data_IF_130989633401
#
_entry.id   IF_130989633401
#
_cell.length_a   1.000
_cell.length_b   1.000
_cell.length_c   1.000
_cell.angle_alpha   90.00
_cell.angle_beta   90.00
_cell.angle_gamma   90.00
#
_symmetry.space_group_name_H-M   'P 1'
#
loop_
_entity.id
_entity.type
_entity.pdbx_description
1 polymer ?
#
# COMPACT_ATOMS: atom_id res chain seq x y z
N UNK A 1 23.15 -37.93 13.41
CA UNK A 1 24.05 -37.00 12.68
C UNK A 1 23.33 -37.48 11.35
N UNK A 2 22.31 -37.63 10.25
CA UNK A 2 22.12 -37.66 9.29
C UNK A 2 21.40 -36.19 8.15
N UNK A 3 22.14 -35.69 7.12
CA UNK A 3 21.67 -35.28 6.08
C UNK A 3 20.69 -34.17 6.03
N UNK A 4 20.59 -33.49 5.75
CA UNK A 4 20.35 -31.87 5.68
C UNK A 4 21.03 -31.78 3.98
N UNK A 5 21.24 -32.03 3.44
CA UNK A 5 21.78 -31.04 1.75
C UNK A 5 21.55 -32.04 0.33
N UNK A 6 19.75 -31.09 0.22
CA UNK A 6 19.52 -31.46 -0.97
C UNK A 6 18.55 -30.20 -1.37
N UNK A 7 18.14 -29.42 -0.99
CA UNK A 7 17.60 -28.18 -1.61
C UNK A 7 18.32 -27.00 -1.89
N UNK A 8 19.46 -26.88 -2.06
CA UNK A 8 20.14 -25.57 -3.06
C UNK A 8 20.54 -26.13 -4.53
N UNK A 9 20.10 -26.96 -5.06
CA UNK A 9 20.12 -27.04 -6.36
C UNK A 9 19.11 -26.65 -7.72
N UNK A 10 18.04 -26.23 -7.28
CA UNK A 10 16.68 -26.06 -7.74
C UNK A 10 16.71 -23.86 -8.13
N UNK A 11 17.38 -23.47 -7.00
CA UNK A 11 17.52 -21.86 -7.18
C UNK A 11 18.74 -21.59 -7.88
N UNK A 12 19.47 -22.74 -8.06
CA UNK A 12 20.36 -21.93 -8.72
C UNK A 12 20.77 -21.86 -10.59
N UNK A 13 19.56 -23.21 -11.10
CA UNK A 13 19.61 -23.21 -12.42
C UNK A 13 17.93 -21.75 -12.79
N UNK A 14 17.23 -21.21 -12.51
CA UNK A 14 16.47 -20.61 -12.72
C UNK A 14 17.57 -18.95 -12.58
N UNK A 15 18.08 -18.56 -12.10
CA UNK A 15 19.18 -17.47 -11.92
C UNK A 15 20.13 -17.43 -13.22
N UNK A 16 20.47 -19.12 -13.49
CA UNK A 16 21.65 -18.99 -14.82
C UNK A 16 20.60 -18.95 -16.41
N UNK A 17 19.40 -18.97 -16.44
CA UNK A 17 18.60 -18.69 -17.70
C UNK A 17 18.70 -17.34 -17.85
N UNK A 18 18.55 -16.42 -16.57
CA UNK A 18 18.12 -14.66 -17.04
C UNK A 18 19.69 -14.35 -17.14
N UNK A 19 20.38 -15.12 -17.34
CA UNK A 19 22.00 -14.52 -17.56
C UNK A 19 22.45 -14.67 -18.79
N UNK A 20 21.74 -15.82 -19.53
CA UNK A 20 22.52 -16.54 -20.84
C UNK A 20 21.31 -15.60 -21.84
N UNK A 21 20.17 -14.48 -21.80
CA UNK A 21 19.46 -13.69 -22.44
C UNK A 21 20.47 -12.58 -22.60
N UNK A 22 21.16 -12.04 -21.86
CA UNK A 22 21.89 -10.94 -22.26
C UNK A 22 23.28 -11.19 -22.91
N UNK A 23 23.42 -12.01 -23.70
CA UNK A 23 25.00 -11.76 -23.96
C UNK A 23 24.82 -12.50 -25.80
N UNK A 24 23.57 -12.32 -26.04
CA UNK A 24 23.45 -13.00 -27.81
C UNK A 24 22.72 -11.79 -28.40
N UNK A 25 23.35 -10.62 -28.62
CA UNK A 25 23.27 -9.73 -29.30
C UNK A 25 24.06 -8.65 -29.09
N UNK A 26 25.26 -9.53 -30.23
CA UNK A 26 26.15 -8.62 -31.00
C UNK A 26 26.13 -9.89 -32.13
N UNK A 27 25.51 -10.05 -33.25
CA UNK A 27 26.46 -10.20 -34.71
C UNK A 27 25.21 -10.30 -35.59
N UNK A 28 25.49 -9.61 -36.63
CA UNK A 28 25.39 -9.68 -38.36
C UNK A 28 23.64 -9.74 -38.89
N UNK A 29 23.68 -8.38 -39.70
CA UNK A 29 22.68 -8.28 -40.93
C UNK A 29 22.16 -9.67 -41.59
N UNK A 30 20.93 -9.49 -42.38
CA UNK A 30 21.04 -9.64 -43.46
C UNK A 30 19.70 -9.04 -43.90
N UNK A 31 19.19 -8.25 -44.76
CA UNK A 31 17.69 -7.94 -45.37
C UNK A 31 17.46 -9.38 -45.69
N UNK A 32 16.26 -9.54 -45.93
CA UNK A 32 15.09 -9.75 -47.14
C UNK A 32 14.09 -8.87 -47.24
N UNK A 33 14.29 -8.17 -48.70
CA UNK A 33 12.37 -7.79 -49.57
C UNK A 33 11.84 -9.21 -49.86
N UNK A 34 10.55 -9.17 -49.15
CA UNK A 34 9.06 -9.35 -49.65
C UNK A 34 8.29 -9.33 -48.82
N UNK A 35 7.52 -8.96 -49.67
CA UNK A 35 5.64 -9.30 -49.84
C UNK A 35 5.25 -8.60 -48.82
N UNK A 36 3.94 -8.00 -49.20
CA UNK A 36 2.88 -7.13 -48.69
C UNK A 36 1.79 -8.63 -47.86
N UNK A 37 1.12 -8.44 -46.71
CA UNK A 37 0.52 -8.90 -45.98
C UNK A 37 -1.01 -9.47 -46.25
N UNK A 38 -2.29 -10.18 -46.76
CA UNK A 38 -3.08 -10.38 -47.33
C UNK A 38 -4.06 -9.67 -45.80
N UNK A 39 -4.86 -8.49 -46.03
CA UNK A 39 -5.92 -8.40 -45.51
C UNK A 39 -6.73 -9.33 -44.56
N UNK A 40 -7.03 -9.58 -43.54
CA UNK A 40 -7.95 -10.31 -42.81
C UNK A 40 -9.03 -9.33 -42.39
N UNK A 41 -10.31 -10.02 -42.61
CA UNK A 41 -11.63 -9.66 -42.62
C UNK A 41 -11.60 -9.74 -40.74
N UNK A 42 -12.06 -9.10 -39.89
CA UNK A 42 -12.29 -8.93 -38.84
C UNK A 42 -13.69 -9.11 -38.88
N UNK A 43 -14.31 -10.24 -38.46
CA UNK A 43 -15.54 -10.63 -38.07
C UNK A 43 -16.34 -10.20 -36.97
N UNK A 44 -16.60 -9.01 -36.51
CA UNK A 44 -17.33 -8.99 -35.19
C UNK A 44 -18.69 -9.73 -35.01
N UNK A 45 -18.51 -10.49 -33.85
CA UNK A 45 -19.75 -11.03 -33.13
C UNK A 45 -19.98 -10.66 -32.10
N UNK A 46 -21.16 -9.39 -32.12
CA UNK A 46 -21.99 -9.14 -31.12
C UNK A 46 -22.90 -10.22 -30.51
N UNK A 47 -22.64 -10.28 -29.04
CA UNK A 47 -23.41 -11.20 -28.23
C UNK A 47 -23.81 -10.33 -27.04
N UNK A 48 -24.97 -9.55 -26.78
CA UNK A 48 -25.65 -9.21 -25.32
C UNK A 48 -26.07 -9.67 -24.91
N UNK A 49 -25.61 -10.11 -23.46
CA UNK A 49 -26.81 -11.20 -22.64
C UNK A 49 -26.90 -9.85 -21.20
N UNK A 50 -28.56 -9.64 -21.32
CA UNK A 50 -28.92 -9.21 -20.43
C UNK A 50 -29.06 -9.57 -19.27
N UNK A 51 -28.55 -9.68 -17.84
CA UNK A 51 -29.10 -10.71 -17.16
C UNK A 51 -29.44 -9.65 -15.79
N UNK A 52 -30.57 -9.29 -15.87
CA UNK A 52 -31.84 -8.18 -14.65
C UNK A 52 -32.14 -9.40 -13.59
N UNK A 53 -31.44 -8.69 -12.66
CA UNK A 53 -31.00 -9.44 -10.78
C UNK A 53 -32.37 -8.25 -10.36
N UNK A 54 -33.61 -9.48 -9.75
CA UNK A 54 -34.30 -8.34 -9.12
C UNK A 54 -33.69 -8.64 -7.28
N UNK A 55 -33.79 -7.61 -6.23
CA UNK A 55 -33.93 -7.48 -5.17
C UNK A 55 -35.16 -7.60 -4.41
N UNK A 56 -35.12 -8.38 -3.66
CA UNK A 56 -36.37 -8.31 -2.79
C UNK A 56 -36.12 -7.38 -1.39
N UNK A 57 -36.52 -6.70 -0.84
CA UNK A 57 -36.25 -5.92 0.17
C UNK A 57 -37.03 -6.62 1.55
N UNK A 58 -36.31 -6.89 2.45
CA UNK A 58 -36.61 -7.62 4.01
C UNK A 58 -36.33 -6.51 4.93
N UNK A 59 -37.39 -6.18 4.96
CA UNK A 59 -37.59 -5.35 6.50
C UNK A 59 -37.85 -6.28 7.52
N UNK A 60 -36.44 -6.43 8.63
CA UNK A 60 -37.66 -6.95 10.18
C UNK A 60 -37.15 -5.72 10.93
N UNK A 61 -38.15 -5.31 11.40
CA UNK A 61 -38.08 -4.40 12.65
C UNK A 61 -37.90 -5.13 14.40
N UNK A 62 -37.01 -4.75 14.69
CA UNK A 62 -37.17 -5.44 16.15
C UNK A 62 -36.63 -4.61 17.44
N UNK A 63 -37.98 -3.88 17.58
CA UNK A 63 -37.69 -2.71 18.80
C UNK A 63 -37.87 -3.90 20.11
N UNK A 64 -37.04 -4.17 21.21
CA UNK A 64 -37.45 -3.82 22.47
C UNK A 64 -36.42 -3.53 23.59
N UNK A 65 -36.92 -2.50 23.36
CA UNK A 65 -36.17 -2.10 25.15
C UNK A 65 -37.09 -2.23 26.06
N UNK A 66 -36.33 -3.00 27.08
CA UNK A 66 -36.47 -3.12 28.59
C UNK A 66 -35.49 -2.68 29.55
N UNK A 67 -35.84 -1.23 30.08
CA UNK A 67 -35.04 -0.38 31.10
C UNK A 67 -34.58 -1.41 32.75
N UNK A 68 -33.42 -1.46 33.11
CA UNK A 68 -33.92 -1.90 34.53
C UNK A 68 -33.20 -1.53 35.14
N UNK A 69 -33.43 -0.50 36.43
CA UNK A 69 -32.66 0.07 36.94
C UNK A 69 -31.93 -1.16 38.11
N UNK A 70 -30.63 -0.90 38.45
CA UNK A 70 -30.18 -1.32 39.80
C UNK A 70 -29.46 -0.69 40.14
N UNK A 71 -29.63 -0.50 41.17
CA UNK A 71 -28.88 0.32 42.02
C UNK A 71 -27.39 -0.72 43.14
N UNK A 72 -26.14 -0.73 42.66
CA UNK A 72 -25.37 -1.10 42.86
C UNK A 72 -24.00 -0.94 43.32
N UNK A 73 -24.34 -0.73 44.65
CA UNK A 73 -23.32 0.23 45.77
C UNK A 73 -22.00 -0.56 45.16
N UNK A 74 -21.00 -0.21 44.64
CA UNK A 74 -19.76 -0.99 43.55
C UNK A 74 -18.80 -1.10 44.91
N UNK A 75 -18.21 -2.11 45.47
CA UNK A 75 -16.95 -2.15 46.23
C UNK A 75 -16.04 -2.28 45.38
N UNK A 76 -15.09 -1.78 44.84
CA UNK A 76 -13.57 -1.72 43.82
C UNK A 76 -12.59 -2.04 45.09
N UNK A 77 -12.27 -2.97 45.11
CA UNK A 77 -11.39 -3.80 45.65
C UNK A 77 -9.83 -3.68 44.34
N UNK A 78 -8.50 -2.73 44.33
CA UNK A 78 -7.60 -2.98 43.31
C UNK A 78 -6.75 -3.50 43.89
N UNK A 79 -6.46 -4.62 42.74
CA UNK A 79 -4.80 -5.06 42.89
C UNK A 79 -4.45 -4.73 42.20
N UNK A 80 -3.17 -4.63 42.55
CA UNK A 80 -1.72 -3.91 41.78
C UNK A 80 -1.01 -5.09 40.90
N UNK A 81 -1.01 -4.88 39.59
CA UNK A 81 -0.21 -6.07 39.07
C UNK A 81 1.45 -5.87 39.24
N UNK A 82 2.05 -7.37 38.97
CA UNK A 82 3.09 -8.02 39.21
C UNK A 82 3.27 -8.65 37.83
N UNK A 83 4.47 -8.12 37.31
CA UNK A 83 5.30 -8.94 36.35
C UNK A 83 6.09 -9.83 37.07
N UNK A 84 6.33 -11.40 36.91
CA UNK A 84 7.29 -12.36 37.13
C UNK A 84 7.36 -13.20 36.18
N UNK A 85 8.69 -13.12 36.45
CA UNK A 85 9.86 -13.78 34.95
C UNK A 85 9.69 -15.46 35.64
N UNK A 86 9.28 -16.40 34.95
CA UNK A 86 9.35 -17.27 35.35
C UNK A 86 10.88 -17.62 34.53
N UNK A 87 12.42 -18.34 35.43
CA UNK A 87 13.27 -18.22 35.30
C UNK A 87 13.38 -19.71 34.78
N UNK A 88 12.43 -20.90 34.63
CA UNK A 88 12.62 -22.26 34.39
C UNK A 88 12.09 -21.94 32.99
N UNK A 89 11.28 -21.40 32.19
CA UNK A 89 10.97 -21.28 30.84
C UNK A 89 11.26 -20.79 30.30
N UNK A 90 11.43 -19.22 30.66
CA UNK A 90 12.39 -18.12 30.08
C UNK A 90 11.11 -17.41 29.11
N UNK A 91 9.62 -17.81 29.70
CA UNK A 91 8.66 -17.06 29.29
C UNK A 91 7.83 -16.28 30.49
N UNK A 92 7.74 -15.00 29.87
CA UNK A 92 7.03 -13.75 29.95
C UNK A 92 5.60 -14.25 29.96
N UNK A 93 5.37 -14.23 31.74
CA UNK A 93 3.66 -13.92 31.99
C UNK A 93 2.96 -12.74 32.08
N UNK A 94 2.29 -12.62 31.18
CA UNK A 94 1.34 -11.25 31.45
C UNK A 94 0.30 -11.28 32.20
N UNK A 95 0.54 -10.63 33.24
CA UNK A 95 -1.00 -10.44 34.35
C UNK A 95 -1.81 -9.18 33.90
N UNK A 96 -3.30 -9.44 33.83
CA UNK A 96 -4.12 -8.63 33.43
C UNK A 96 -4.94 -8.81 34.90
N UNK A 97 -5.60 -7.02 35.18
CA UNK A 97 -6.19 -6.67 36.03
C UNK A 97 -7.98 -6.85 35.87
N UNK A 98 -8.34 -8.14 36.59
CA UNK A 98 -9.84 -8.17 36.14
C UNK A 98 -10.61 -7.42 37.76
N UNK A 99 -11.60 -7.02 37.37
CA UNK A 99 -12.47 -6.46 38.25
C UNK A 99 -13.75 -7.46 38.27
N UNK A 100 -14.07 -7.63 39.34
CA UNK A 100 -15.50 -7.91 40.14
C UNK A 100 -16.42 -7.63 39.71
N UNK A 101 -17.50 -7.27 38.62
CA UNK A 101 -18.36 -5.98 38.89
C UNK A 101 -19.82 -7.14 38.59
N UNK A 102 -20.51 -7.32 39.43
CA UNK A 102 -21.93 -7.77 39.19
C UNK A 102 -21.60 -9.54 39.58
N UNK A 103 -20.70 -9.99 40.03
CA UNK A 103 -20.46 -11.08 40.45
C UNK A 103 -19.67 -11.67 38.90
N UNK A 104 -19.62 -11.24 37.99
CA UNK A 104 -18.56 -11.00 36.67
C UNK A 104 -17.32 -10.64 36.56
N UNK A 105 -16.18 -11.49 36.48
CA UNK A 105 -14.90 -10.79 36.21
C UNK A 105 -14.60 -10.08 34.94
N UNK A 106 -14.71 -9.04 35.22
CA UNK A 106 -14.53 -7.59 33.66
C UNK A 106 -13.12 -6.93 33.82
N UNK A 107 -12.55 -7.22 32.62
CA UNK A 107 -11.23 -6.54 32.33
C UNK A 107 -11.27 -5.31 32.62
N UNK A 108 -10.41 -4.97 33.52
CA UNK A 108 -9.84 -3.63 34.38
C UNK A 108 -9.26 -2.48 33.24
N UNK A 109 -9.71 -1.75 31.93
CA UNK A 109 -9.07 -1.01 31.32
C UNK A 109 -8.49 0.12 31.25
N UNK A 110 -7.46 0.22 32.27
CA UNK A 110 -6.78 1.33 32.51
C UNK A 110 -6.93 2.52 31.69
N UNK A 111 -7.51 3.28 32.36
CA UNK A 111 -8.09 4.59 31.49
C UNK A 111 -6.44 6.00 31.34
N UNK A 112 -5.74 4.93 32.15
CA UNK A 112 -3.97 5.56 32.00
C UNK A 112 -2.57 5.52 31.45
N UNK A 113 -3.03 4.81 30.46
CA UNK A 113 -1.54 5.16 29.50
C UNK A 113 -2.20 5.16 27.85
N UNK A 114 -1.71 6.19 27.70
CA UNK A 114 -2.52 6.98 26.84
C UNK A 114 -2.80 6.02 25.55
N UNK A 115 -3.62 5.49 24.59
CA UNK A 115 -3.91 5.61 23.94
C UNK A 115 -4.26 7.03 23.15
N UNK A 116 -2.78 7.52 23.25
CA UNK A 116 -3.13 8.52 22.10
C UNK A 116 -4.47 7.82 20.75
N UNK A 117 -5.22 9.00 20.89
CA UNK A 117 -5.98 8.50 19.60
C UNK A 117 -5.33 8.52 18.64
N UNK A 118 -6.03 7.74 17.43
CA UNK A 118 -5.14 7.84 16.04
C UNK A 118 -5.45 8.96 15.94
N UNK A 119 -5.88 10.00 15.94
CA UNK A 119 -6.00 11.54 15.86
C UNK A 119 -4.89 12.27 16.52
N UNK A 120 -5.01 12.31 18.01
CA UNK A 120 -3.77 12.61 18.70
C UNK A 120 -2.15 12.27 18.24
N UNK A 121 -2.45 10.88 17.76
CA UNK A 121 -0.89 10.61 17.10
C UNK A 121 -0.49 11.37 15.72
N UNK A 122 -1.90 11.54 14.91
CA UNK A 122 -2.10 12.34 13.84
C UNK A 122 -1.64 14.18 14.12
N UNK A 123 -2.13 14.31 14.97
CA UNK A 123 -1.93 15.63 15.76
C UNK A 123 -0.71 15.82 15.85
N UNK A 124 -0.21 15.22 17.04
CA UNK A 124 1.11 15.30 17.59
C UNK A 124 2.60 15.19 16.14
N UNK A 125 2.06 14.42 15.29
CA UNK A 125 2.97 14.63 14.00
C UNK A 125 2.88 14.91 13.55
N UNK A 126 1.41 16.41 13.24
CA UNK A 126 1.24 17.58 12.61
C UNK A 126 1.94 18.86 12.89
N UNK A 127 1.47 19.20 14.60
CA UNK A 127 2.45 20.17 14.88
C UNK A 127 3.63 20.28 14.77
N UNK A 128 4.82 18.76 14.65
CA UNK A 128 5.88 18.53 14.92
C UNK A 128 6.63 18.67 13.37
N UNK A 129 5.59 18.41 12.19
CA UNK A 129 6.12 18.50 10.84
C UNK A 129 6.08 19.98 10.53
N UNK A 130 5.20 20.81 10.94
CA UNK A 130 5.33 22.53 11.01
C UNK A 130 6.49 23.18 10.90
N UNK A 131 7.28 23.13 12.26
CA UNK A 131 8.63 23.56 12.25
C UNK A 131 9.53 22.72 11.60
N UNK A 132 9.56 21.99 10.60
CA UNK A 132 10.36 21.41 9.35
C UNK A 132 10.19 21.46 8.06
N UNK A 133 9.11 22.50 7.78
CA UNK A 133 8.52 22.29 6.76
C UNK A 133 9.36 22.82 5.79
N UNK A 134 10.24 24.01 5.71
CA UNK A 134 11.54 24.12 4.99
C UNK A 134 12.96 24.24 5.34
N UNK A 135 13.54 22.88 4.27
CA UNK A 135 14.32 23.48 2.90
C UNK A 135 14.25 22.10 2.19
N UNK A 136 13.17 22.12 1.12
CA UNK A 136 12.63 20.54 0.70
C UNK A 136 13.64 19.86 -0.24
N UNK A 137 14.71 18.68 -0.47
CA UNK A 137 14.51 17.93 -1.49
C UNK A 137 13.53 16.69 -1.58
N UNK A 138 12.23 17.34 -1.20
CA UNK A 138 11.17 16.83 -1.03
C UNK A 138 10.29 15.68 -0.28
N UNK A 139 11.33 15.78 1.10
CA UNK A 139 10.54 15.50 2.11
C UNK A 139 10.93 14.06 2.45
N UNK A 140 11.66 13.75 2.25
CA UNK A 140 11.88 12.20 2.33
C UNK A 140 13.87 12.36 2.74
N UNK A 141 14.18 12.56 4.31
CA UNK A 141 15.67 12.07 3.90
C UNK A 141 16.03 10.94 4.12
N UNK A 142 16.99 10.52 3.22
CA UNK A 142 17.30 9.14 3.50
C UNK A 142 18.44 8.97 3.73
N UNK A 143 17.85 8.08 5.40
CA UNK A 143 19.35 7.91 6.21
C UNK A 143 20.60 7.24 5.41
N UNK A 144 21.95 7.80 5.68
CA UNK A 144 22.80 8.00 4.48
C UNK A 144 24.05 6.54 4.93
N UNK A 145 23.45 5.60 5.75
CA UNK A 145 23.75 4.40 5.96
C UNK A 145 23.17 3.27 5.74
N UNK A 146 23.60 2.91 4.83
CA UNK A 146 22.85 1.06 4.61
C UNK A 146 21.80 1.53 2.59
N UNK A 147 22.26 2.26 2.33
CA UNK A 147 21.78 2.37 1.01
C UNK A 147 21.63 1.26 0.04
N UNK A 148 23.26 0.68 -0.17
CA UNK A 148 23.88 -0.20 -1.00
C UNK A 148 22.65 -1.17 -1.48
N UNK A 149 22.99 -1.83 -0.11
CA UNK A 149 21.77 -3.26 -0.25
C UNK A 149 20.46 -2.67 -0.34
N UNK A 150 19.86 -1.74 -0.07
CA UNK A 150 18.48 -1.64 0.26
C UNK A 150 17.92 -1.08 -1.83
N UNK A 151 19.20 -0.35 -2.19
CA UNK A 151 19.28 -0.40 -3.69
C UNK A 151 19.23 -1.82 -4.77
N UNK A 152 20.14 -2.25 -3.74
CA UNK A 152 19.87 -3.93 -5.05
C UNK A 152 19.03 -4.83 -4.73
N UNK A 153 18.68 -4.46 -3.63
CA UNK A 153 16.77 -4.99 -3.03
C UNK A 153 15.98 -4.42 -4.17
N UNK A 154 15.84 -3.51 -4.01
CA UNK A 154 15.08 -2.64 -4.92
C UNK A 154 14.94 -3.07 -6.17
N UNK A 155 16.07 -3.04 -7.12
CA UNK A 155 16.45 -3.62 -8.14
C UNK A 155 16.16 -4.87 -8.69
N UNK A 156 16.50 -5.56 -7.64
CA UNK A 156 16.05 -6.96 -7.78
C UNK A 156 14.58 -7.32 -7.72
N UNK A 157 13.51 -6.54 -6.68
CA UNK A 157 12.23 -6.28 -6.85
C UNK A 157 11.73 -6.17 -8.13
N UNK A 158 12.22 -4.96 -8.24
CA UNK A 158 11.39 -4.16 -9.50
C UNK A 158 11.59 -4.91 -10.91
N UNK A 159 12.86 -5.46 -11.06
CA UNK A 159 13.13 -6.57 -12.27
C UNK A 159 12.26 -7.84 -12.31
N UNK A 160 11.84 -8.20 -11.02
CA UNK A 160 10.84 -9.35 -11.01
C UNK A 160 9.40 -9.19 -11.35
N UNK A 161 9.09 -7.83 -10.61
CA UNK A 161 7.87 -7.26 -10.81
C UNK A 161 7.43 -7.04 -12.37
N UNK A 162 8.37 -6.51 -13.00
CA UNK A 162 8.29 -6.03 -14.28
C UNK A 162 8.60 -7.32 -15.94
N UNK A 163 9.23 -8.47 -14.83
CA UNK A 163 9.48 -10.02 -15.54
C UNK A 163 8.31 -10.61 -15.48
N UNK A 164 7.34 -10.33 -14.54
CA UNK A 164 6.03 -11.12 -14.44
C UNK A 164 5.51 -10.54 -14.96
N UNK A 165 4.93 -9.22 -15.22
CA UNK A 165 3.99 -8.24 -16.15
C UNK A 165 4.24 -8.93 -17.21
N UNK A 166 5.58 -8.93 -17.87
CA UNK A 166 6.23 -8.83 -18.95
C UNK A 166 6.09 -10.41 -19.47
N UNK A 167 5.59 -11.26 -18.62
CA UNK A 167 4.88 -13.10 -18.51
C UNK A 167 3.90 -12.64 -18.55
N UNK A 168 2.80 -12.15 -18.54
CA UNK A 168 1.28 -11.64 -18.83
C UNK A 168 0.60 -12.28 -17.97
N UNK A 169 1.09 -11.47 -16.40
CA UNK A 169 0.47 -11.73 -15.37
C UNK A 169 -0.11 -10.33 -15.31
N UNK A 170 -1.40 -10.34 -15.28
CA UNK A 170 -2.34 -9.05 -14.85
C UNK A 170 -2.75 -8.89 -13.67
N UNK A 171 -3.05 -9.64 -12.55
CA UNK A 171 -2.88 -9.17 -11.41
C UNK A 171 -1.58 -8.41 -10.51
N UNK A 172 -1.88 -7.40 -10.41
CA UNK A 172 -0.63 -7.41 -9.96
C UNK A 172 0.19 -7.55 -8.44
N UNK A 173 -1.14 -8.10 -7.87
CA UNK A 173 -0.38 -9.11 -6.93
C UNK A 173 0.12 -9.87 -6.98
N UNK A 174 0.59 -10.84 -8.45
CA UNK A 174 1.21 -11.87 -8.83
C UNK A 174 2.37 -11.03 -8.96
N UNK A 175 2.57 -9.84 -9.54
CA UNK A 175 3.66 -9.18 -10.11
C UNK A 175 4.64 -8.91 -8.40
N UNK A 176 3.70 -8.40 -7.46
CA UNK A 176 4.00 -8.59 -5.99
C UNK A 176 5.08 -9.75 -5.68
N UNK A 177 4.22 -10.72 -5.37
CA UNK A 177 4.73 -11.99 -5.42
C UNK A 177 5.83 -12.30 -5.84
N UNK A 178 5.67 -12.12 -7.02
CA UNK A 178 7.08 -12.40 -7.83
C UNK A 178 8.44 -11.70 -7.25
N UNK A 179 8.68 -10.34 -7.13
CA UNK A 179 9.23 -8.96 -5.99
C UNK A 179 9.43 -9.94 -4.69
N UNK A 180 8.67 -10.50 -4.00
CA UNK A 180 8.90 -10.57 -3.11
C UNK A 180 9.33 -12.09 -3.07
N UNK A 181 9.28 -12.88 -3.96
CA UNK A 181 9.75 -14.30 -4.18
C UNK A 181 11.47 -13.99 -4.62
N UNK A 182 12.10 -12.87 -5.24
CA UNK A 182 12.80 -12.96 -5.66
C UNK A 182 14.07 -12.35 -4.95
N UNK A 183 13.33 -11.64 -3.64
CA UNK A 183 14.20 -10.83 -2.76
C UNK A 183 14.36 -11.51 -1.11
N UNK A 184 13.35 -12.79 -1.33
CA UNK A 184 12.70 -13.05 0.68
C UNK A 184 14.46 -14.12 0.82
N UNK A 185 14.85 -14.54 -0.09
CA UNK A 185 16.10 -15.39 0.39
C UNK A 185 17.39 -14.68 0.15
N UNK A 186 17.58 -13.55 -0.30
CA UNK A 186 19.13 -12.95 -0.34
C UNK A 186 19.08 -11.61 0.10
N UNK A 187 17.85 -11.26 0.57
CA UNK A 187 17.69 -9.35 1.31
C UNK A 187 16.71 -9.72 2.48
N UNK A 188 17.10 -11.06 3.42
CA UNK A 188 16.42 -11.01 4.75
C UNK A 188 16.57 -9.88 5.69
N UNK A 189 18.12 -9.38 5.60
CA UNK A 189 18.38 -8.63 6.50
C UNK A 189 17.56 -7.04 6.03
N UNK A 190 17.22 -6.80 4.92
CA UNK A 190 16.38 -5.87 4.92
C UNK A 190 15.00 -6.07 4.98
N UNK A 191 14.29 -7.04 4.39
CA UNK A 191 12.87 -7.53 4.85
C UNK A 191 13.34 -7.60 6.74
N UNK A 192 13.42 -7.94 7.42
CA UNK A 192 13.64 -8.02 8.67
C UNK A 192 13.64 -7.06 9.58
N UNK A 193 13.99 -5.75 8.63
CA UNK A 193 14.73 -4.62 9.40
C UNK A 193 13.77 -3.65 9.53
N UNK A 194 12.86 -2.99 10.47
CA UNK A 194 12.03 -1.40 10.48
C UNK A 194 12.23 -0.40 9.68
N UNK A 195 13.96 0.37 10.00
CA UNK A 195 14.42 1.00 9.60
C UNK A 195 15.03 1.27 7.94
N UNK A 196 15.12 -0.34 7.56
CA UNK A 196 15.28 -0.51 6.03
C UNK A 196 14.39 -0.48 5.22
N UNK A 197 13.19 -1.16 6.00
CA UNK A 197 11.99 -1.14 5.16
C UNK A 197 11.33 0.29 4.75
N UNK A 198 11.44 1.44 6.32
CA UNK A 198 11.34 2.29 6.19
C UNK A 198 12.12 3.72 5.11
N UNK A 199 13.29 3.43 5.04
CA UNK A 199 14.25 3.34 3.94
C UNK A 199 13.73 3.13 2.74
N UNK A 200 13.45 1.70 2.46
CA UNK A 200 12.61 1.49 0.90
C UNK A 200 11.77 1.96 0.57
N UNK A 201 10.60 1.99 1.78
CA UNK A 201 9.53 3.05 1.56
C UNK A 201 9.38 4.75 1.14
N UNK A 202 10.62 5.24 1.72
CA UNK A 202 10.82 6.35 1.85
C UNK A 202 11.28 6.51 0.21
N UNK A 203 12.01 5.83 -0.20
CA UNK A 203 12.61 6.27 -1.41
C UNK A 203 11.75 5.78 -2.73
N UNK A 204 10.53 5.35 -2.51
CA UNK A 204 9.60 5.28 -3.61
C UNK A 204 8.57 6.75 -3.47
N UNK A 205 8.45 6.94 -2.15
CA UNK A 205 7.67 8.51 -1.79
C UNK A 205 8.85 9.78 -2.60
N UNK A 206 10.15 9.65 -2.39
CA UNK A 206 10.83 10.48 -3.07
C UNK A 206 10.37 10.48 -4.90
N UNK A 207 10.88 9.15 -5.29
CA UNK A 207 10.61 8.67 -6.81
C UNK A 207 9.26 9.27 -7.23
N UNK A 208 8.68 8.88 -6.23
CA UNK A 208 6.83 9.26 -7.06
C UNK A 208 6.88 10.82 -7.02
N UNK A 209 6.98 11.40 -6.16
CA UNK A 209 7.25 12.93 -5.69
C UNK A 209 8.18 13.56 -7.12
N UNK A 210 9.07 13.17 -7.13
CA UNK A 210 9.93 13.60 -7.94
C UNK A 210 9.36 13.67 -9.26
N UNK A 211 8.40 11.97 -9.38
CA UNK A 211 7.62 12.35 -11.05
C UNK A 211 6.52 13.17 -10.72
N UNK A 212 5.94 13.86 -10.00
CA UNK A 212 4.80 14.61 -10.24
C UNK A 212 5.77 15.71 -10.15
N UNK A 213 6.42 16.51 -9.82
CA UNK A 213 7.10 17.55 -10.04
C UNK A 213 8.12 17.85 -11.00
N UNK A 214 8.33 16.81 -11.26
CA UNK A 214 9.11 17.51 -12.65
C UNK A 214 8.34 16.54 -14.29
N UNK A 215 7.13 16.97 -13.90
CA UNK A 215 6.21 16.19 -15.01
C UNK A 215 7.19 14.83 -15.97
N UNK A 216 7.40 14.29 -15.99
CA UNK A 216 7.97 13.01 -16.38
C UNK A 216 7.22 12.36 -17.38
N UNK A 217 7.27 11.95 -18.70
CA UNK A 217 6.02 11.28 -19.17
C UNK A 217 6.39 9.79 -18.98
N UNK A 218 5.11 9.20 -17.82
CA UNK A 218 5.59 8.35 -17.48
C UNK A 218 4.54 8.11 -16.27
N UNK A 219 4.23 7.22 -16.19
CA UNK A 219 3.52 6.40 -14.48
C UNK A 219 4.21 6.65 -13.55
N UNK A 220 2.60 7.27 -12.94
CA UNK A 220 3.45 7.83 -10.94
C UNK A 220 2.71 6.42 -10.24
N UNK A 221 1.44 5.78 -10.63
CA UNK A 221 0.94 4.91 -10.03
C UNK A 221 1.70 3.64 -9.27
N UNK A 222 3.04 3.24 -10.06
CA UNK A 222 4.08 2.34 -9.93
C UNK A 222 4.40 2.73 -8.93
N UNK A 223 4.88 3.82 -8.54
CA UNK A 223 5.57 4.32 -7.06
C UNK A 223 4.59 4.56 -6.17
N UNK A 224 3.40 4.88 -6.15
CA UNK A 224 2.70 5.08 -4.90
C UNK A 224 1.96 3.46 -4.78
N UNK A 225 1.68 2.45 -5.62
CA UNK A 225 1.70 1.41 -4.93
C UNK A 225 2.46 0.56 -4.25
N UNK A 226 4.14 0.67 -5.02
CA UNK A 226 5.53 0.24 -4.36
C UNK A 226 5.59 0.69 -2.47
N UNK A 227 4.97 2.18 -2.62
CA UNK A 227 5.42 3.00 -0.96
C UNK A 227 4.46 2.42 -0.21
N UNK A 228 3.09 2.23 -0.45
CA UNK A 228 2.16 1.68 -0.06
C UNK A 228 2.06 0.45 0.54
N UNK A 229 2.57 -0.70 -0.86
CA UNK A 229 2.81 -2.11 -0.49
C UNK A 229 4.02 -2.09 1.06
N UNK A 230 5.15 -1.69 0.90
CA UNK A 230 6.17 -1.63 1.89
C UNK A 230 5.77 -1.15 3.32
N UNK A 231 4.77 0.06 2.99
CA UNK A 231 4.85 0.54 4.44
C UNK A 231 3.78 -0.23 5.25
N UNK A 232 2.74 -0.88 4.26
CA UNK A 232 1.65 -2.22 4.48
C UNK A 232 2.50 -3.83 5.40
N UNK A 233 3.22 -3.77 4.52
CA UNK A 233 4.70 -4.90 5.34
C UNK A 233 4.78 -4.58 6.47
N UNK A 234 5.79 -3.39 6.72
CA UNK A 234 6.18 -2.80 8.18
C UNK A 234 4.98 -3.09 9.04
N UNK A 235 3.67 -2.66 8.50
CA UNK A 235 2.27 -2.55 9.32
C UNK A 235 2.11 -4.04 9.90
N UNK A 236 2.32 -5.02 9.21
CA UNK A 236 1.54 -5.99 9.47
C UNK A 236 2.61 -7.44 9.82
N UNK A 237 3.87 -7.34 9.22
CA UNK A 237 4.88 -8.35 9.28
C UNK A 237 5.86 -8.09 10.25
N UNK A 238 6.33 -6.81 10.40
CA UNK A 238 7.35 -5.92 11.98
C UNK A 238 6.83 -6.14 12.63
N UNK A 239 5.88 -4.72 12.64
CA UNK A 239 5.35 -4.26 14.30
C UNK A 239 3.89 -4.85 14.46
N UNK A 240 3.42 -5.90 13.35
CA UNK A 240 2.04 -6.60 13.46
C UNK A 240 1.11 -5.87 14.08
N UNK A 241 1.17 -4.79 13.76
CA UNK A 241 -0.17 -3.66 14.26
C UNK A 241 -1.60 -3.27 13.32
N UNK A 242 -1.21 -4.12 12.23
CA UNK A 242 -2.32 -4.40 11.33
C UNK A 242 -2.32 -6.20 10.71
N UNK A 243 -3.49 -6.74 10.48
CA UNK A 243 -3.53 -8.67 10.16
C UNK A 243 -2.64 -8.93 9.02
N UNK A 244 -3.24 -7.62 7.70
CA UNK A 244 -3.26 -8.46 6.70
C UNK A 244 -2.79 -6.75 5.33
N UNK A 245 -1.96 -7.02 4.58
CA UNK A 245 -2.08 -6.00 3.44
C UNK A 245 -3.15 -5.90 3.00
N UNK A 246 -3.78 -4.80 2.97
CA UNK A 246 -5.06 -4.24 2.28
C UNK A 246 -4.81 -3.90 0.81
N UNK A 247 -4.79 -5.44 -0.43
CA UNK A 247 -4.87 -5.32 -1.37
C UNK A 247 -5.83 -4.55 -2.41
N UNK A 248 -7.05 -4.30 -2.07
CA UNK A 248 -8.35 -3.05 -2.76
C UNK A 248 -7.34 -1.92 -2.53
N UNK A 249 -6.88 -1.34 -1.57
CA UNK A 249 -6.40 0.39 -1.70
C UNK A 249 -4.83 0.31 -2.90
N UNK A 250 -3.89 -1.21 -2.99
CA UNK A 250 -3.03 -1.38 -3.41
C UNK A 250 -3.46 -1.37 -4.61
N UNK A 251 -4.61 -1.85 -5.12
CA UNK A 251 -5.44 -2.13 -6.47
C UNK A 251 -5.88 -0.86 -7.34
N UNK A 252 -6.53 0.20 -5.89
CA UNK A 252 -7.02 1.33 -6.39
C UNK A 252 -5.90 2.47 -7.16
N UNK A 253 -4.82 2.17 -6.24
CA UNK A 253 -3.90 3.15 -6.44
C UNK A 253 -3.08 2.92 -7.72
N UNK A 254 -3.19 1.92 -8.33
CA UNK A 254 -3.25 1.47 -9.77
C UNK A 254 -3.83 1.98 -11.25
N UNK A 255 -4.91 1.92 -10.69
CA UNK A 255 -6.16 2.68 -11.74
C UNK A 255 -7.10 3.98 -11.34
N UNK A 256 -6.36 4.95 -10.26
CA UNK A 256 -7.37 5.96 -10.25
C UNK A 256 -6.59 7.25 -10.90
N UNK A 257 -6.99 8.20 -11.02
CA UNK A 257 -6.67 9.79 -11.55
C UNK A 257 -5.60 9.95 -10.78
N UNK A 258 -4.89 10.78 -11.61
CA UNK A 258 -2.98 11.33 -11.37
C UNK A 258 -3.48 12.41 -10.43
N UNK A 259 -4.86 13.16 -9.91
CA UNK A 259 -4.82 13.95 -9.00
C UNK A 259 -5.08 12.89 -6.97
N UNK A 260 -5.77 12.01 -7.46
CA UNK A 260 -6.04 11.22 -6.21
C UNK A 260 -4.47 10.58 -6.07
N UNK A 261 -3.27 10.22 -6.83
CA UNK A 261 -2.10 9.94 -6.93
C UNK A 261 -1.71 10.86 -6.39
N UNK A 262 -1.63 12.21 -6.70
CA UNK A 262 -0.93 13.30 -6.51
C UNK A 262 -2.08 13.85 -4.99
N UNK A 263 -2.59 13.36 -4.32
CA UNK A 263 -3.29 13.20 -3.10
C UNK A 263 -2.66 12.49 -1.98
N UNK A 264 -2.51 11.36 -2.71
CA UNK A 264 -1.91 10.50 -2.01
C UNK A 264 -0.69 10.74 -1.53
N UNK A 265 0.38 11.35 -2.20
CA UNK A 265 1.83 11.62 -1.81
C UNK A 265 1.80 13.16 -1.14
N UNK A 266 0.69 14.41 -1.10
CA UNK A 266 0.85 14.98 -0.60
C UNK A 266 0.79 14.71 1.15
N UNK A 267 -0.12 13.77 1.21
CA UNK A 267 -0.67 13.68 2.81
C UNK A 267 0.37 13.09 3.09
N UNK A 268 1.71 12.45 2.77
CA UNK A 268 2.46 11.65 3.54
C UNK A 268 3.70 12.15 3.14
N UNK A 269 4.11 13.44 2.82
CA UNK A 269 5.38 13.96 2.42
C UNK A 269 4.98 15.41 2.92
N UNK A 270 5.36 15.77 3.73
CA UNK A 270 5.31 17.46 4.31
C UNK A 270 6.61 18.15 3.88
N UNK A 271 5.91 18.47 2.23
CA UNK A 271 6.35 19.46 0.92
C UNK A 271 5.63 20.29 0.34
N UNK A 272 5.64 21.46 0.35
CA UNK A 272 5.20 22.60 -0.27
C UNK A 272 4.64 22.90 -1.71
N UNK A 273 6.23 21.95 -2.31
CA UNK A 273 6.15 21.53 -3.93
C UNK A 273 4.67 20.45 -3.96
N UNK A 274 4.46 19.67 -3.49
CA UNK A 274 3.08 18.72 -4.07
C UNK A 274 1.81 19.39 -3.05
N UNK A 275 1.62 20.61 -2.62
CA UNK A 275 1.03 21.16 -1.93
C UNK A 275 0.82 21.85 -3.36
N UNK A 276 1.31 22.82 -4.10
CA UNK A 276 1.13 23.68 -5.02
C UNK A 276 0.89 22.95 -6.19
N UNK A 277 1.45 21.17 -6.35
CA UNK A 277 1.15 21.53 -7.86
C UNK A 277 -0.27 20.31 -7.54
N UNK A 278 -0.74 20.22 -6.53
CA UNK A 278 -2.22 19.13 -6.00
C UNK A 278 -3.05 20.40 -6.31
N UNK A 279 -2.85 21.74 -6.04
CA UNK A 279 -3.65 22.69 -6.12
C UNK A 279 -3.79 23.14 -7.80
N UNK A 280 -3.20 23.21 -9.03
CA UNK A 280 -2.75 23.39 -9.77
C UNK A 280 -3.61 22.54 -10.71
N UNK A 281 -3.19 21.13 -10.11
CA UNK A 281 -3.67 20.05 -10.85
C UNK A 281 -5.52 20.09 -10.78
N UNK A 282 -6.00 20.58 -9.91
CA UNK A 282 -7.08 20.94 -9.02
C UNK A 282 -8.13 21.73 -9.87
N UNK A 283 -7.05 22.76 -10.25
CA UNK A 283 -7.09 23.90 -10.90
C UNK A 283 -7.63 23.32 -12.13
N UNK A 284 -6.89 22.94 -12.99
CA UNK A 284 -7.30 22.54 -14.74
C UNK A 284 -8.09 21.44 -14.55
N UNK A 285 -9.24 20.75 -13.45
CA UNK A 285 -10.13 20.45 -13.92
C UNK A 285 -11.48 21.13 -13.48
N UNK A 286 -11.16 22.42 -13.03
CA UNK A 286 -12.56 22.94 -12.83
C UNK A 286 -12.65 23.67 -14.33
N UNK A 287 -11.57 24.22 -15.16
CA UNK A 287 -11.88 25.00 -16.08
C UNK A 287 -12.68 23.77 -17.32
N UNK A 288 -12.67 22.69 -17.27
CA UNK A 288 -13.49 21.44 -18.78
C UNK A 288 -14.94 21.58 -18.07
N UNK A 289 -15.27 22.20 -16.90
CA UNK A 289 -16.46 21.49 -15.99
C UNK A 289 -17.44 22.72 -16.57
N UNK A 290 -16.92 24.12 -16.61
CA UNK A 290 -17.72 25.87 -17.12
C UNK A 290 -18.00 25.82 -18.23
N UNK A 291 -17.41 24.86 -18.96
CA UNK A 291 -17.88 25.31 -20.94
C UNK A 291 -19.07 24.75 -21.56
N UNK A 292 -19.36 23.80 -20.49
CA UNK A 292 -20.74 23.22 -21.18
C UNK A 292 -22.02 23.64 -20.43
N UNK A 293 -22.23 24.41 -19.83
CA UNK A 293 -23.48 24.96 -19.33
C UNK A 293 -24.05 26.25 -19.94
N UNK A 294 -23.60 26.81 -21.32
CA UNK A 294 -23.78 28.07 -21.59
C UNK A 294 -24.72 28.12 -23.03
N UNK A 295 -24.78 26.88 -23.45
CA UNK A 295 -25.48 26.80 -24.88
C UNK A 295 -26.94 26.37 -24.85
N UNK A 296 -27.95 26.33 -23.58
CA UNK A 296 -29.25 25.74 -23.78
C UNK A 296 -30.30 26.48 -23.30
N UNK A 297 -29.77 28.04 -23.92
CA UNK A 297 -30.97 29.24 -23.48
C UNK A 297 -31.60 30.39 -25.00
N UNK A 298 -32.02 29.36 -26.28
CA UNK A 298 -32.01 30.21 -27.15
C UNK A 298 -32.92 29.24 -28.49
N UNK A 299 -34.38 29.14 -27.46
CA UNK A 299 -35.32 28.21 -28.31
C UNK A 299 -36.80 27.92 -28.33
N UNK A 300 -37.00 28.82 -27.45
CA UNK A 300 -38.61 28.81 -27.29
C UNK A 300 -39.64 29.72 -27.97
N UNK A 301 -39.09 30.76 -29.08
CA UNK A 301 -40.30 31.55 -29.37
C UNK A 301 -40.61 31.27 -30.41
N UNK A 302 -42.10 31.13 -30.53
CA UNK A 302 -42.64 31.24 -32.13
C UNK A 302 -43.86 29.96 -32.16
N UNK A 303 -44.97 29.57 -31.74
CA UNK A 303 -46.05 29.39 -32.48
C UNK A 303 -47.24 29.34 -31.59
#
# INVERSE_FOLDING_TARGET
MVSKKKSRGKARRAAKVAKAAADEEVQQSDEPEHESPPQLQLKTEEEEDEEEDHYEDHDEDNDHDEEVDHDDSLQIRKITPTVTIDEATGGTCLSFCLAIVNGRLTPIRKKSEQRLTVEEQRTLTHEKREDLAVKCEHGCHLPGDGESICQEFLKTFEAACVASHDAGETEWKGCFDAGVHATSANYDEVWMDVKRMEWVTSFYFRRGARHILEERNGSIHPYASFAFFFQQHVATHLLKTQAEIHWPTLRNLLSCDDLAIIRFFKDRIPCSCLNEKYEEAKSSLVEFGEEEEEEEEDGEEET
#
